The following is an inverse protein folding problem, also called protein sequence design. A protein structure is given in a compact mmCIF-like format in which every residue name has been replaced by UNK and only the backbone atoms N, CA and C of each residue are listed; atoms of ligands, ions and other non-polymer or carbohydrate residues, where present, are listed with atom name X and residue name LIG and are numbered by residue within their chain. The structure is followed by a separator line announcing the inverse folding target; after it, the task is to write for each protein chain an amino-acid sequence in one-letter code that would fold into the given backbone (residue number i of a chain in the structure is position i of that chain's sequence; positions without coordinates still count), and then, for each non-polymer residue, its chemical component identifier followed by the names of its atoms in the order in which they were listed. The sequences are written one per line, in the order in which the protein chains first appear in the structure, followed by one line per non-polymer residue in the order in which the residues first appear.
data_IF_017879460332
#
_entry.id   IF_017879460332
#
_cell.length_a   1.000
_cell.length_b   1.000
_cell.length_c   1.000
_cell.angle_alpha   90.00
_cell.angle_beta   90.00
_cell.angle_gamma   90.00
#
_symmetry.space_group_name_H-M   'P 1'
#
loop_
_entity.id
_entity.type
_entity.pdbx_description
1 polymer ?
#
# COMPACT_ATOMS: atom_id res chain seq x y z
N UNK A 1 30.17 -7.43 -55.05
CA UNK A 1 29.13 -7.42 -54.08
C UNK A 1 28.99 -5.87 -53.51
N UNK A 2 27.73 -5.23 -53.45
CA UNK A 2 28.29 -4.24 -52.74
C UNK A 2 27.88 -4.44 -51.21
N UNK A 3 28.52 -4.09 -50.35
CA UNK A 3 27.86 -4.78 -48.89
C UNK A 3 27.32 -2.98 -48.05
N UNK A 4 25.94 -3.26 -48.43
CA UNK A 4 25.27 -2.36 -47.79
C UNK A 4 25.66 -1.89 -46.17
N UNK A 5 26.33 -0.85 -45.72
CA UNK A 5 26.76 -0.50 -44.36
C UNK A 5 25.62 0.38 -44.10
N UNK A 6 24.32 0.20 -44.24
CA UNK A 6 23.15 1.33 -43.41
C UNK A 6 23.29 0.76 -42.07
N UNK A 7 23.61 1.22 -40.75
CA UNK A 7 23.14 1.16 -40.01
C UNK A 7 22.36 2.11 -38.93
N UNK A 8 21.16 1.59 -38.31
CA UNK A 8 20.10 2.38 -37.41
C UNK A 8 20.91 3.49 -36.08
N UNK A 9 20.50 4.14 -36.22
CA UNK A 9 20.76 5.30 -35.14
C UNK A 9 20.05 4.94 -33.64
N UNK A 10 20.79 4.24 -32.47
CA UNK A 10 20.02 3.91 -31.37
C UNK A 10 18.34 4.43 -31.03
N UNK A 11 18.26 5.93 -30.95
CA UNK A 11 17.55 6.76 -30.69
C UNK A 11 16.14 6.36 -32.07
N UNK A 12 16.62 5.83 -33.57
CA UNK A 12 15.79 5.73 -34.43
C UNK A 12 15.09 4.46 -34.21
N UNK A 13 16.25 3.46 -33.40
CA UNK A 13 15.79 1.85 -33.46
C UNK A 13 15.22 1.97 -31.75
N UNK A 14 15.32 2.48 -31.18
CA UNK A 14 14.35 2.31 -30.28
C UNK A 14 12.79 2.69 -29.78
N UNK A 15 12.54 3.36 -31.08
CA UNK A 15 11.22 4.06 -31.68
C UNK A 15 10.23 2.64 -32.33
N UNK A 16 11.05 1.72 -32.70
CA UNK A 16 10.80 1.01 -33.58
C UNK A 16 10.64 -0.42 -32.89
N UNK A 17 11.86 -0.51 -31.67
CA UNK A 17 11.74 -2.09 -30.76
C UNK A 17 10.82 -1.61 -29.65
N UNK A 18 9.26 -2.46 -30.13
CA UNK A 18 9.14 -3.30 -28.93
C UNK A 18 9.23 -4.22 -28.36
N UNK A 19 10.55 -3.92 -27.58
CA UNK A 19 11.45 -4.84 -26.44
C UNK A 19 10.94 -3.70 -25.58
N UNK A 20 10.89 -2.84 -25.36
CA UNK A 20 10.28 -2.10 -23.92
C UNK A 20 9.22 -2.41 -23.66
N UNK A 21 8.00 -2.90 -24.64
CA UNK A 21 6.66 -2.84 -24.51
C UNK A 21 6.52 -4.69 -24.36
N UNK A 22 7.49 -5.37 -24.64
CA UNK A 22 7.86 -6.97 -24.52
C UNK A 22 8.15 -7.27 -22.81
N UNK A 23 9.35 -6.69 -22.32
CA UNK A 23 9.62 -6.18 -21.01
C UNK A 23 8.41 -5.85 -20.11
N UNK A 24 7.92 -5.19 -20.68
CA UNK A 24 6.67 -4.64 -19.38
C UNK A 24 5.48 -5.79 -19.53
N UNK A 25 5.29 -6.45 -20.87
CA UNK A 25 4.63 -7.65 -20.69
C UNK A 25 5.09 -8.81 -19.77
N UNK A 26 6.31 -9.31 -19.87
CA UNK A 26 6.80 -10.43 -19.36
C UNK A 26 6.84 -9.63 -17.29
N UNK A 27 6.59 -8.52 -17.07
CA UNK A 27 7.07 -8.47 -15.50
C UNK A 27 5.64 -8.27 -15.43
N UNK A 28 4.70 -8.55 -16.09
CA UNK A 28 2.96 -8.91 -15.64
C UNK A 28 2.37 -9.88 -15.81
N UNK A 29 3.18 -10.88 -16.37
CA UNK A 29 2.93 -12.52 -16.50
C UNK A 29 3.91 -13.00 -15.28
N UNK A 30 4.77 -12.69 -14.74
CA UNK A 30 5.35 -13.43 -13.61
C UNK A 30 4.67 -12.97 -12.44
N UNK A 31 4.03 -12.04 -12.47
CA UNK A 31 3.04 -11.26 -11.24
C UNK A 31 1.22 -12.68 -11.46
N UNK A 32 1.34 -13.33 -12.09
CA UNK A 32 0.21 -14.35 -12.31
C UNK A 32 0.62 -15.80 -12.14
N UNK A 33 2.42 -15.80 -11.46
CA UNK A 33 2.55 -17.39 -11.90
C UNK A 33 3.18 -17.40 -10.20
N UNK A 34 2.16 -18.01 -9.40
CA UNK A 34 2.81 -18.13 -7.83
C UNK A 34 4.32 -19.34 -8.15
N UNK A 35 5.64 -18.97 -7.86
CA UNK A 35 6.29 -19.99 -7.32
C UNK A 35 7.26 -19.06 -6.83
N UNK A 36 7.35 -19.19 -5.31
CA UNK A 36 7.75 -18.40 -4.19
C UNK A 36 9.58 -18.96 -4.77
N UNK A 37 10.25 -17.95 -5.51
CA UNK A 37 11.98 -17.90 -5.58
C UNK A 37 12.51 -17.08 -4.51
N UNK A 38 13.08 -17.69 -3.35
CA UNK A 38 13.67 -17.68 -1.82
C UNK A 38 14.71 -16.60 -2.40
N UNK A 39 14.98 -15.53 -3.00
CA UNK A 39 16.22 -14.56 -3.01
C UNK A 39 15.75 -13.36 -2.55
N UNK A 40 16.21 -13.43 -1.03
CA UNK A 40 16.56 -11.82 -0.35
C UNK A 40 15.86 -10.89 -0.70
N UNK A 41 14.78 -10.58 -0.78
CA UNK A 41 14.09 -9.48 -0.63
C UNK A 41 14.43 -8.81 1.19
N UNK A 42 14.70 -7.70 1.16
CA UNK A 42 14.68 -7.27 2.57
C UNK A 42 13.13 -7.33 3.49
N UNK A 43 13.08 -8.02 4.38
CA UNK A 43 12.08 -8.68 5.72
C UNK A 43 11.09 -7.62 5.80
N UNK A 44 11.77 -6.26 5.93
CA UNK A 44 10.39 -4.96 5.58
C UNK A 44 9.78 -4.74 4.88
N UNK A 45 9.79 -4.82 3.73
CA UNK A 45 8.77 -4.71 2.63
C UNK A 45 7.61 -6.18 2.09
N UNK A 46 8.37 -7.39 2.67
CA UNK A 46 6.55 -8.61 2.73
C UNK A 46 6.39 -8.55 3.93
N UNK A 47 5.65 -7.00 3.77
CA UNK A 47 4.61 -6.79 4.97
C UNK A 47 2.93 -7.56 3.75
N UNK A 48 3.00 -8.95 3.91
CA UNK A 48 1.62 -9.54 3.93
C UNK A 48 0.63 -9.27 4.77
N UNK A 49 0.24 -8.02 5.16
CA UNK A 49 -0.05 -8.08 6.53
C UNK A 49 -2.01 -8.60 5.92
N UNK A 50 -2.57 -9.12 6.22
CA UNK A 50 -4.04 -9.40 6.95
C UNK A 50 -3.93 -7.99 7.25
N UNK A 51 -4.62 -6.71 6.67
CA UNK A 51 -5.15 -5.24 7.26
C UNK A 51 -6.35 -6.00 8.52
N UNK A 52 -5.28 -5.27 9.54
CA UNK A 52 -6.29 -5.61 10.53
C UNK A 52 -6.58 -3.76 10.72
N UNK A 53 -8.07 -3.98 12.01
CA UNK A 53 -8.08 -2.68 12.34
C UNK A 53 -7.19 -1.77 13.36
N UNK A 54 -7.16 -0.35 12.89
CA UNK A 54 -6.48 0.36 13.54
C UNK A 54 -6.32 0.51 15.09
N UNK A 55 -7.80 0.54 15.88
CA UNK A 55 -7.91 0.37 16.86
C UNK A 55 -7.95 -0.58 17.58
N UNK A 56 -8.70 -1.88 17.16
CA UNK A 56 -8.27 -3.04 18.20
C UNK A 56 -7.29 -4.01 17.62
N UNK A 57 -6.35 -4.03 16.36
CA UNK A 57 -5.73 -4.78 15.80
C UNK A 57 -6.28 -5.94 15.18
N UNK A 58 -8.15 -6.19 15.34
CA UNK A 58 -7.78 -7.65 15.10
C UNK A 58 -8.41 -7.31 13.64
N UNK A 59 -8.37 -8.71 12.92
CA UNK A 59 -8.80 -8.64 11.07
C UNK A 59 -10.30 -8.21 10.70
N UNK A 60 -10.50 -7.99 9.35
CA UNK A 60 -11.25 -7.99 8.68
C UNK A 60 -12.35 -9.33 8.96
N UNK A 61 -13.50 -8.69 10.51
CA UNK A 61 -14.40 -9.52 10.34
C UNK A 61 -15.61 -9.62 9.60
N UNK A 62 -16.73 -10.09 9.64
CA UNK A 62 -17.86 -9.99 8.98
C UNK A 62 -18.19 -8.58 8.00
N UNK A 63 -17.73 -7.62 9.32
CA UNK A 63 -18.49 -6.55 8.60
C UNK A 63 -17.71 -5.77 7.48
N UNK A 64 -15.96 -6.59 8.02
CA UNK A 64 -15.01 -5.95 6.75
C UNK A 64 -14.51 -4.89 7.18
N UNK A 65 -13.21 -4.51 6.55
CA UNK A 65 -12.77 -2.89 6.80
C UNK A 65 -13.03 -1.83 6.22
N UNK A 66 -13.16 -0.43 7.04
CA UNK A 66 -13.08 0.64 5.94
C UNK A 66 -11.72 1.35 5.94
N UNK A 67 -11.53 1.62 4.56
CA UNK A 67 -10.56 2.48 4.39
C UNK A 67 -10.18 3.81 4.97
N UNK A 68 -9.13 4.62 5.60
CA UNK A 68 -9.25 5.80 5.51
C UNK A 68 -9.02 6.45 4.59
N UNK A 69 -10.11 7.56 4.32
CA UNK A 69 -9.61 8.63 3.38
C UNK A 69 -9.86 9.98 3.12
N UNK A 70 -10.01 10.51 4.49
CA UNK A 70 -10.08 11.98 4.52
C UNK A 70 -9.01 12.38 5.63
N UNK A 71 -8.49 13.34 5.22
CA UNK A 71 -7.85 14.17 6.45
C UNK A 71 -8.75 14.63 7.71
N UNK A 72 -9.57 14.84 7.44
CA UNK A 72 -10.35 15.18 8.82
C UNK A 72 -11.22 13.85 9.86
N UNK A 73 -11.12 13.00 9.41
CA UNK A 73 -11.01 11.63 9.55
C UNK A 73 -9.43 11.43 10.80
N UNK A 74 -8.72 11.50 10.52
CA UNK A 74 -7.03 11.28 11.08
C UNK A 74 -7.53 12.28 12.04
N UNK A 75 -7.90 13.81 11.99
CA UNK A 75 -8.03 14.97 12.75
C UNK A 75 -8.71 14.88 14.02
N UNK A 76 -9.76 14.10 13.66
CA UNK A 76 -10.69 13.58 14.65
C UNK A 76 -10.42 12.40 15.33
N UNK A 77 -10.03 11.46 14.99
CA UNK A 77 -9.39 10.14 15.83
C UNK A 77 -8.24 10.65 16.63
N UNK A 78 -7.19 11.66 15.92
CA UNK A 78 -5.96 12.19 16.95
C UNK A 78 -6.36 12.98 18.17
N UNK A 79 -7.13 13.71 18.10
CA UNK A 79 -8.35 14.82 18.82
C UNK A 79 -8.51 13.50 20.07
N UNK A 80 -9.54 12.60 19.55
CA UNK A 80 -9.96 11.85 20.70
C UNK A 80 -8.98 11.01 21.54
N UNK A 81 -7.75 10.53 20.58
CA UNK A 81 -7.11 10.00 21.36
C UNK A 81 -5.96 10.98 22.36
N UNK A 82 -5.74 11.92 22.04
CA UNK A 82 -5.26 12.75 23.01
C UNK A 82 -5.74 13.48 24.41
N UNK A 83 -7.27 13.72 23.96
CA UNK A 83 -8.36 13.68 24.90
C UNK A 83 -8.20 12.09 25.90
N UNK A 84 -8.68 11.31 25.21
CA UNK A 84 -8.57 9.75 26.30
C UNK A 84 -7.29 9.24 26.72
N UNK A 85 -6.37 9.70 26.45
CA UNK A 85 -4.70 9.60 26.72
C UNK A 85 -4.37 8.19 25.88
N UNK A 86 -4.96 7.48 24.84
CA UNK A 86 -4.74 6.17 24.05
C UNK A 86 -3.23 6.48 23.63
N UNK A 87 -2.75 6.38 24.40
CA UNK A 87 -1.04 6.19 23.72
C UNK A 87 -0.62 5.34 22.29
N UNK A 88 -1.33 3.89 22.86
CA UNK A 88 -1.23 2.91 21.81
C UNK A 88 -1.71 3.40 20.09
N UNK A 89 -2.92 4.16 20.34
CA UNK A 89 -3.70 4.38 19.14
C UNK A 89 -2.41 6.00 18.63
N UNK A 90 -1.91 6.34 19.46
CA UNK A 90 -1.21 7.81 19.22
C UNK A 90 0.39 7.13 18.80
N UNK A 91 0.95 6.37 19.41
CA UNK A 91 1.75 5.40 18.54
C UNK A 91 1.55 5.07 16.98
N UNK A 92 0.55 4.01 16.59
CA UNK A 92 0.34 4.04 15.71
C UNK A 92 -0.28 5.16 14.54
N UNK A 93 -0.10 6.07 14.85
CA UNK A 93 -0.68 7.19 14.49
C UNK A 93 1.00 8.01 14.44
N UNK A 94 1.51 8.26 15.08
CA UNK A 94 3.28 8.89 15.10
C UNK A 94 3.73 8.71 13.66
N UNK A 95 3.61 7.20 13.09
CA UNK A 95 4.00 6.90 11.53
C UNK A 95 3.70 7.52 10.52
N UNK A 96 2.37 8.42 10.54
CA UNK A 96 1.90 9.18 9.66
C UNK A 96 0.32 9.35 9.64
N UNK A 97 -0.33 10.37 8.96
CA UNK A 97 -1.83 10.53 8.94
C UNK A 97 -2.78 9.20 8.48
N UNK A 98 -3.44 8.87 8.91
CA UNK A 98 -4.58 7.89 8.53
C UNK A 98 -4.63 7.55 7.41
N UNK A 99 -4.70 8.37 6.23
CA UNK A 99 -4.34 8.26 4.74
C UNK A 99 -3.01 7.90 4.50
N UNK A 100 -2.04 8.38 4.84
CA UNK A 100 -0.67 8.49 4.63
C UNK A 100 -0.50 6.65 4.85
N UNK A 101 -0.60 6.25 5.96
CA UNK A 101 -0.15 4.91 6.61
C UNK A 101 -1.33 3.56 5.99
N UNK A 102 -2.74 4.26 5.35
CA UNK A 102 -3.33 3.72 4.35
C UNK A 102 -4.20 2.79 5.42
N UNK A 103 -4.38 3.55 6.93
CA UNK A 103 -5.03 2.70 7.78
C UNK A 103 -6.62 2.42 7.47
N UNK A 104 -6.65 1.00 8.25
CA UNK A 104 -8.40 0.48 7.64
C UNK A 104 -8.79 0.42 9.63
N UNK A 105 -10.26 0.43 9.48
CA UNK A 105 -10.97 0.20 10.54
C UNK A 105 -12.50 -0.41 10.49
N UNK A 106 -12.90 -0.97 11.70
CA UNK A 106 -14.18 -1.66 11.64
C UNK A 106 -15.00 0.05 11.90
N UNK A 107 -15.88 -0.24 11.53
CA UNK A 107 -16.83 1.17 11.82
C UNK A 107 -17.82 1.41 13.14
N UNK A 108 -17.61 0.00 14.05
CA UNK A 108 -18.04 -0.01 14.99
C UNK A 108 -16.61 0.28 16.20
N UNK A 109 -15.72 0.15 15.91
CA UNK A 109 -14.45 0.45 16.55
C UNK A 109 -14.63 2.26 16.67
N UNK A 110 -14.40 2.80 15.42
CA UNK A 110 -14.80 4.11 15.34
C UNK A 110 -15.47 5.26 15.71
N UNK A 111 -16.91 4.28 15.77
CA UNK A 111 -17.97 5.12 16.83
C UNK A 111 -17.64 4.55 18.33
N UNK A 112 -17.05 3.61 18.54
CA UNK A 112 -16.63 3.28 19.94
C UNK A 112 -15.86 4.33 20.56
N UNK A 113 -14.91 5.16 19.66
CA UNK A 113 -14.09 5.76 20.41
C UNK A 113 -14.63 6.98 20.28
N UNK A 114 -15.69 7.23 19.76
CA UNK A 114 -15.96 8.47 19.68
C UNK A 114 -17.33 8.91 20.66
N UNK A 115 -17.79 7.48 21.19
CA UNK A 115 -18.80 7.52 22.23
C UNK A 115 -17.81 7.57 23.53
N UNK A 116 -16.35 7.56 23.33
CA UNK A 116 -15.82 7.27 24.73
C UNK A 116 -15.67 8.91 25.43
N UNK A 117 -15.33 9.59 24.33
CA UNK A 117 -14.81 10.92 24.85
C UNK A 117 -15.90 12.43 24.31
N UNK A 118 -17.25 11.35 24.66
CA UNK A 118 -18.20 11.90 25.20
C UNK A 118 -18.75 11.71 26.51
#
# INVERSE_FOLDING_TARGET
MLKNRASWHKSCKDKISNEKVERLRKRKIEDSTEFISEKYIRASLLKSTVSNCIFCNEPAGLDGLHRASTFELDFNVRNYAIELQDTQLLAKLSVGDMVAIEAQYHKKCLSALYRRGQ
#
